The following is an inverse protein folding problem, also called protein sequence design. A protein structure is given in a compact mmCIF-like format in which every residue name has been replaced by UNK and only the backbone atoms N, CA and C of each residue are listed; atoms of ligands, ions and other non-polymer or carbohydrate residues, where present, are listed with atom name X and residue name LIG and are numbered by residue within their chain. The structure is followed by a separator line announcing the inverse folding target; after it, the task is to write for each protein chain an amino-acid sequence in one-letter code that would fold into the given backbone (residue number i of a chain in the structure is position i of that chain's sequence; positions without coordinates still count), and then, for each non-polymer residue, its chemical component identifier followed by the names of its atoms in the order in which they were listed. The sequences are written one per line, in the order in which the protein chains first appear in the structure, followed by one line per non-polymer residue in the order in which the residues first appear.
data_IF_579486805216
#
_entry.id   IF_579486805216
#
_cell.length_a   1.000
_cell.length_b   1.000
_cell.length_c   1.000
_cell.angle_alpha   90.00
_cell.angle_beta   90.00
_cell.angle_gamma   90.00
#
_symmetry.space_group_name_H-M   'P 1'
#
loop_
_entity.id
_entity.type
_entity.pdbx_description
1 polymer ?
#
# COMPACT_ATOMS: atom_id res chain seq x y z
N UNK A 1 39.25 4.56 -15.91
CA UNK A 1 38.92 4.70 -14.45
C UNK A 1 37.72 5.72 -14.23
N UNK A 2 37.40 4.38 -13.24
CA UNK A 2 35.65 4.21 -12.87
C UNK A 2 35.77 5.37 -11.71
N UNK A 3 34.83 6.36 -11.68
CA UNK A 3 34.44 7.21 -11.07
C UNK A 3 33.86 6.66 -10.06
N UNK A 4 34.32 6.21 -8.51
CA UNK A 4 33.62 6.04 -7.67
C UNK A 4 33.13 6.78 -6.78
N UNK A 5 31.83 7.14 -7.76
CA UNK A 5 30.82 8.27 -6.71
C UNK A 5 30.24 7.34 -5.64
N UNK A 6 30.28 7.70 -4.18
CA UNK A 6 29.68 7.36 -3.17
C UNK A 6 28.37 7.57 -3.33
N UNK A 7 27.59 6.65 -3.38
CA UNK A 7 26.07 6.46 -3.50
C UNK A 7 26.22 6.60 -2.29
N UNK A 8 25.77 7.71 -1.31
CA UNK A 8 25.22 7.98 -0.17
C UNK A 8 23.84 7.56 -0.73
N UNK A 9 23.41 5.83 -0.16
CA UNK A 9 22.23 5.79 0.24
C UNK A 9 21.35 6.04 1.06
N UNK A 10 20.91 7.30 0.87
CA UNK A 10 19.44 7.93 1.50
C UNK A 10 18.87 6.79 1.84
N UNK A 11 18.63 5.91 2.78
CA UNK A 11 18.22 5.33 3.55
C UNK A 11 16.53 5.84 3.72
N UNK A 12 15.30 5.54 2.87
CA UNK A 12 14.36 6.26 3.28
C UNK A 12 13.79 5.70 4.16
N UNK A 13 13.05 6.63 4.84
CA UNK A 13 12.50 6.11 6.65
C UNK A 13 11.19 5.23 6.38
N UNK A 14 10.77 5.34 4.87
CA UNK A 14 9.76 4.34 4.89
C UNK A 14 10.08 2.79 4.86
N UNK A 15 11.09 2.72 3.92
CA UNK A 15 11.50 1.39 3.45
C UNK A 15 12.23 0.76 4.56
N UNK A 16 13.04 1.46 5.80
CA UNK A 16 13.85 1.03 6.59
C UNK A 16 12.90 0.67 8.08
N UNK A 17 11.31 1.62 8.02
CA UNK A 17 10.63 1.10 8.74
C UNK A 17 10.12 -0.01 8.51
N UNK A 18 9.38 -0.43 6.83
CA UNK A 18 8.85 -1.80 6.40
C UNK A 18 10.12 -3.07 6.83
N UNK A 19 11.12 -2.50 6.33
CA UNK A 19 12.32 -3.78 6.92
C UNK A 19 12.09 -4.50 8.49
N UNK A 20 11.63 -3.07 9.18
CA UNK A 20 11.91 -3.64 10.68
C UNK A 20 10.90 -4.21 10.90
N UNK A 21 9.33 -3.86 10.12
CA UNK A 21 8.11 -4.45 10.63
C UNK A 21 8.65 -5.97 10.16
N UNK A 22 9.33 -5.85 8.79
CA UNK A 22 9.20 -7.67 8.42
C UNK A 22 10.25 -8.63 8.88
N UNK A 23 11.08 -8.37 9.10
CA UNK A 23 11.84 -9.10 10.52
C UNK A 23 12.27 -9.17 11.41
N UNK A 24 11.74 -8.03 12.37
CA UNK A 24 11.39 -8.34 14.00
C UNK A 24 10.31 -8.28 14.48
N UNK A 25 9.03 -7.56 13.79
CA UNK A 25 7.31 -7.97 13.75
C UNK A 25 6.75 -8.66 13.08
N UNK A 26 7.14 -9.28 12.29
CA UNK A 26 6.26 -10.00 11.52
C UNK A 26 4.96 -10.90 11.96
N UNK A 27 5.05 -11.04 12.80
CA UNK A 27 4.11 -11.78 13.49
C UNK A 27 2.77 -11.17 14.03
N UNK A 28 3.38 -9.50 14.86
CA UNK A 28 2.52 -9.05 15.65
C UNK A 28 1.85 -7.96 14.35
N UNK A 29 2.61 -7.48 13.56
CA UNK A 29 2.13 -6.51 11.97
C UNK A 29 1.07 -7.57 11.60
N UNK A 30 1.45 -8.95 11.04
CA UNK A 30 0.17 -10.06 10.68
C UNK A 30 -1.16 -9.67 11.22
N UNK A 31 -0.81 -10.27 12.89
CA UNK A 31 -2.40 -10.22 13.34
C UNK A 31 -3.01 -9.34 13.24
N UNK A 32 -2.00 -7.66 13.53
CA UNK A 32 -2.89 -6.32 13.30
C UNK A 32 -3.46 -6.46 11.81
N UNK A 33 -2.76 -6.81 10.98
CA UNK A 33 -3.30 -7.14 9.69
C UNK A 33 -5.02 -7.85 9.42
N UNK A 34 -4.70 -9.11 10.00
CA UNK A 34 -5.97 -9.74 10.31
C UNK A 34 -6.78 -8.87 10.92
N UNK A 35 -6.84 -8.51 11.63
CA UNK A 35 -7.73 -7.97 12.77
C UNK A 35 -8.37 -6.45 11.68
N UNK A 36 -7.74 -5.82 11.24
CA UNK A 36 -8.32 -4.71 10.57
C UNK A 36 -8.81 -5.75 8.90
N UNK A 37 -8.63 -6.68 8.82
CA UNK A 37 -9.26 -7.21 7.44
C UNK A 37 -11.05 -7.87 8.02
N UNK A 38 -10.49 -8.20 9.09
CA UNK A 38 -11.58 -8.83 9.76
C UNK A 38 -13.17 -7.71 10.44
N UNK A 39 -12.70 -7.09 10.50
CA UNK A 39 -13.66 -5.92 10.46
C UNK A 39 -13.67 -4.86 9.41
N UNK A 40 -13.29 -5.06 8.25
CA UNK A 40 -13.88 -5.21 7.19
C UNK A 40 -14.99 -5.63 6.63
N UNK A 41 -16.00 -5.16 5.99
CA UNK A 41 -17.40 -5.33 5.14
C UNK A 41 -16.77 -5.55 3.71
N UNK A 42 -17.11 -6.65 3.18
CA UNK A 42 -16.73 -7.12 1.87
C UNK A 42 -17.98 -6.75 0.94
N UNK A 43 -17.90 -5.96 -0.25
CA UNK A 43 -18.62 -5.30 -0.84
C UNK A 43 -19.07 -6.06 -2.12
N UNK A 44 -20.18 -5.85 -3.17
CA UNK A 44 -20.41 -6.68 -4.39
C UNK A 44 -19.46 -6.47 -5.25
N UNK A 45 -18.41 -6.06 -5.33
CA UNK A 45 -17.32 -5.76 -6.29
C UNK A 45 -16.04 -6.88 -5.28
N UNK A 46 -16.00 -7.00 -4.50
CA UNK A 46 -15.02 -7.95 -3.71
C UNK A 46 -14.23 -7.26 -3.23
N UNK A 47 -14.47 -5.44 -2.75
CA UNK A 47 -13.73 -4.69 -2.00
C UNK A 47 -13.96 -5.07 -0.63
N UNK A 48 -12.93 -4.83 0.16
CA UNK A 48 -12.82 -5.47 1.96
C UNK A 48 -12.57 -3.57 2.03
N UNK A 49 -13.71 -3.01 2.75
CA UNK A 49 -14.42 -1.47 2.47
C UNK A 49 -14.30 -1.39 3.97
N UNK A 50 -13.55 -0.62 4.44
CA UNK A 50 -13.00 0.35 6.18
C UNK A 50 -14.71 1.35 6.12
N UNK A 51 -15.11 1.57 7.15
CA UNK A 51 -15.86 2.31 7.37
C UNK A 51 -15.81 3.96 8.11
N UNK A 52 -14.30 3.87 7.05
CA UNK A 52 -13.61 5.44 7.27
C UNK A 52 -14.47 6.28 6.05
N UNK A 53 -14.55 7.93 5.94
CA UNK A 53 -14.88 8.28 4.96
C UNK A 53 -13.57 8.59 4.05
N UNK A 54 -12.25 8.08 4.26
CA UNK A 54 -11.43 8.19 3.37
C UNK A 54 -10.42 7.03 3.84
N UNK A 55 -9.27 6.78 3.32
CA UNK A 55 -8.63 5.99 3.38
C UNK A 55 -7.65 6.06 5.08
N UNK A 56 -8.32 4.44 5.78
CA UNK A 56 -7.92 4.41 6.79
C UNK A 56 -6.48 4.14 7.05
N UNK A 57 -6.54 5.46 8.33
CA UNK A 57 -4.91 5.68 8.74
C UNK A 57 -4.60 4.63 10.39
N UNK A 58 -3.85 4.05 10.67
CA UNK A 58 -3.18 3.54 11.96
C UNK A 58 -2.15 3.78 12.18
N UNK A 59 -1.88 3.00 13.61
CA UNK A 59 -0.27 3.40 14.16
C UNK A 59 -0.02 2.31 14.73
N UNK A 60 1.33 1.85 14.11
CA UNK A 60 2.13 1.12 14.27
C UNK A 60 3.79 1.13 14.71
N UNK A 61 4.03 0.47 15.75
CA UNK A 61 5.88 0.92 16.19
C UNK A 61 6.06 2.22 16.34
N UNK A 62 5.15 2.99 16.88
CA UNK A 62 5.43 4.93 16.56
C UNK A 62 4.84 5.56 15.21
N UNK A 63 5.11 4.61 14.51
CA UNK A 63 4.28 5.53 12.56
C UNK A 63 3.07 5.42 12.79
N UNK A 64 2.61 6.84 11.81
CA UNK A 64 1.51 6.27 10.99
C UNK A 64 1.35 6.30 9.78
N UNK A 65 0.53 5.35 9.20
CA UNK A 65 0.78 4.48 7.64
C UNK A 65 -0.55 4.31 7.57
N UNK A 66 -0.82 4.70 5.99
CA UNK A 66 -2.24 3.81 5.77
C UNK A 66 -2.41 2.58 5.58
N UNK A 67 -3.62 2.29 5.87
CA UNK A 67 -3.65 0.61 5.94
C UNK A 67 -3.31 -0.23 4.97
N UNK A 68 -4.30 0.25 4.03
CA UNK A 68 -4.04 -0.44 2.46
C UNK A 68 -2.55 -0.78 2.15
N UNK A 69 -1.54 0.36 2.52
CA UNK A 69 -0.11 0.38 2.27
C UNK A 69 0.17 -0.57 3.07
N UNK A 70 0.18 -0.68 4.50
CA UNK A 70 0.56 -1.72 4.99
C UNK A 70 0.11 -2.89 5.03
N UNK A 71 -1.22 -3.50 5.03
CA UNK A 71 -1.56 -4.81 4.13
C UNK A 71 -0.71 -5.15 2.88
N UNK A 72 -0.52 -4.35 1.81
CA UNK A 72 -0.24 -4.57 0.41
C UNK A 72 1.01 -5.06 0.96
N UNK A 73 2.20 -4.45 1.86
CA UNK A 73 3.57 -4.86 1.90
C UNK A 73 3.78 -5.75 2.78
N UNK A 74 2.65 -5.62 3.59
CA UNK A 74 2.87 -7.13 4.35
C UNK A 74 3.11 -8.26 3.55
N UNK A 75 1.82 -8.41 3.05
CA UNK A 75 1.29 -10.22 1.97
C UNK A 75 2.61 -9.77 1.03
N UNK A 76 2.78 -9.08 0.66
CA UNK A 76 3.71 -8.98 -0.56
C UNK A 76 5.23 -9.26 -0.06
N UNK A 77 5.35 -9.27 1.13
CA UNK A 77 6.62 -9.25 2.03
C UNK A 77 7.50 -8.35 1.10
N UNK A 78 6.87 -7.04 1.01
CA UNK A 78 7.52 -6.23 0.15
C UNK A 78 7.83 -4.05 1.30
N UNK A 79 9.02 -4.33 1.30
CA UNK A 79 9.68 -2.62 1.77
C UNK A 79 9.88 -1.67 0.70
N UNK A 80 8.15 -0.66 0.72
CA UNK A 80 8.01 0.10 0.17
C UNK A 80 8.69 0.92 0.66
N UNK A 81 9.49 1.66 -0.05
CA UNK A 81 10.30 3.05 0.06
C UNK A 81 8.94 4.33 -0.09
N UNK A 82 8.92 5.36 0.15
CA UNK A 82 8.36 6.62 0.39
C UNK A 82 8.24 7.55 -1.12
N UNK A 83 8.68 7.40 -1.96
CA UNK A 83 8.58 7.37 -3.58
C UNK A 83 7.56 6.78 -4.04
N UNK A 84 7.61 5.37 -4.03
CA UNK A 84 6.49 4.14 -3.91
C UNK A 84 4.94 4.66 -3.79
N UNK A 85 3.95 4.68 -4.35
CA UNK A 85 2.88 4.46 -4.80
C UNK A 85 2.47 3.01 -4.56
N UNK A 86 1.61 2.72 -3.75
CA UNK A 86 0.54 1.64 -3.67
C UNK A 86 -0.61 2.13 -4.25
N UNK A 87 -1.22 1.81 -5.86
CA UNK A 87 -2.47 2.06 -6.27
C UNK A 87 -3.47 1.27 -6.10
N UNK A 88 -4.32 1.68 -6.09
CA UNK A 88 -5.85 0.93 -6.12
C UNK A 88 -6.76 0.42 -7.11
N UNK A 89 -6.66 -0.90 -7.75
CA UNK A 89 -6.97 -1.08 -9.27
C UNK A 89 -8.55 -0.56 -9.20
N UNK A 90 -9.35 -1.24 -8.07
CA UNK A 90 -10.48 -0.66 -8.09
C UNK A 90 -11.11 0.67 -7.78
N UNK A 91 -10.23 1.55 -7.78
CA UNK A 91 -10.62 3.21 -7.80
C UNK A 91 -10.85 3.25 -6.73
N UNK A 92 -11.39 2.06 -5.58
CA UNK A 92 -12.25 2.15 -4.09
C UNK A 92 -11.19 2.44 -3.18
N UNK A 93 -10.58 4.08 -2.63
CA UNK A 93 -9.92 4.81 -2.03
C UNK A 93 -9.55 3.86 -0.35
N UNK A 94 -11.15 3.18 -0.18
CA UNK A 94 -11.32 2.75 1.63
C UNK A 94 -10.89 1.39 1.15
N UNK A 95 -10.73 0.55 0.16
CA UNK A 95 -10.41 -0.38 -0.01
C UNK A 95 -8.98 -1.23 0.24
N UNK A 96 -9.17 -2.27 1.58
CA UNK A 96 -7.76 -2.72 1.71
C UNK A 96 -7.75 -3.80 1.68
N UNK A 97 -8.14 -4.73 0.29
CA UNK A 97 -7.91 -6.01 -0.11
C UNK A 97 -6.73 -6.16 -0.65
N UNK A 98 -6.18 -6.64 -0.41
CA UNK A 98 -4.39 -6.93 -1.15
C UNK A 98 -4.16 -6.78 -2.34
N UNK A 99 -5.08 -8.11 -2.93
CA UNK A 99 -5.66 -8.40 -4.34
C UNK A 99 -6.08 -7.94 -5.45
N UNK A 100 -6.68 -6.10 -4.78
CA UNK A 100 -6.71 -5.23 -5.73
C UNK A 100 -5.78 -3.63 -5.47
N UNK A 101 -4.88 -3.99 -5.16
CA UNK A 101 -3.82 -3.30 -4.58
C UNK A 101 -2.37 -3.54 -5.87
N UNK A 102 -1.83 -2.36 -6.44
CA UNK A 102 -0.63 -2.50 -7.44
C UNK A 102 0.84 -1.88 -7.15
N UNK A 103 1.82 -1.93 -6.94
CA UNK A 103 3.22 -1.48 -6.69
C UNK A 103 3.16 -0.35 -8.14
N UNK A 104 3.36 0.78 -7.95
CA UNK A 104 3.60 1.64 -8.87
C UNK A 104 4.46 2.75 -8.40
N UNK A 105 4.47 3.55 -9.64
CA UNK A 105 5.29 4.71 -9.66
C UNK A 105 4.24 6.35 -9.52
N UNK A 106 4.75 7.39 -8.85
CA UNK A 106 4.20 8.39 -9.16
C UNK A 106 3.00 9.10 -10.23
N UNK A 107 4.38 8.42 -11.47
CA UNK A 107 3.79 8.86 -12.85
C UNK A 107 2.11 7.80 -13.11
N UNK A 108 2.80 6.70 -12.81
CA UNK A 108 1.69 5.58 -13.08
C UNK A 108 0.16 5.73 -12.67
N UNK A 109 0.31 6.21 -11.11
CA UNK A 109 -0.63 6.50 -10.85
C UNK A 109 -1.11 8.04 -10.71
N UNK A 110 -0.71 9.03 -11.76
CA UNK A 110 -1.27 10.03 -12.17
C UNK A 110 -2.03 9.62 -13.58
N UNK A 111 -1.28 8.91 -14.44
CA UNK A 111 -2.59 7.92 -15.73
C UNK A 111 -3.29 7.37 -15.22
N UNK A 112 -3.59 6.37 -13.98
CA UNK A 112 -4.79 6.17 -13.79
C UNK A 112 -5.98 7.10 -13.46
N UNK A 113 -5.26 7.90 -12.39
CA UNK A 113 -6.33 9.06 -12.63
C UNK A 113 -6.86 9.41 -13.97
N UNK A 114 -5.84 9.83 -14.95
CA UNK A 114 -6.33 10.17 -16.15
C UNK A 114 -7.20 9.26 -17.22
N UNK A 115 -6.60 8.04 -17.13
CA UNK A 115 -7.44 6.84 -17.61
C UNK A 115 -8.74 6.52 -17.08
N UNK A 116 -9.00 6.47 -15.80
CA UNK A 116 -10.21 7.10 -14.85
C UNK A 116 -11.40 8.10 -15.26
N UNK A 117 -10.91 9.08 -15.48
CA UNK A 117 -11.51 10.34 -15.54
C UNK A 117 -11.81 10.33 -17.28
N UNK A 118 -11.07 9.53 -17.86
CA UNK A 118 -11.53 9.78 -19.50
C UNK A 118 -12.80 8.40 -19.89
N UNK A 119 -12.16 7.03 -19.13
CA UNK A 119 -13.19 5.73 -19.22
C UNK A 119 -14.17 5.25 -18.38
N UNK A 120 -14.00 5.53 -16.81
CA UNK A 120 -15.25 5.51 -15.90
C UNK A 120 -14.38 4.57 -15.11
N UNK A 121 -13.94 3.37 -15.69
CA UNK A 121 -13.15 2.08 -14.95
C UNK A 121 -12.17 1.31 -15.24
N UNK A 122 -11.44 0.50 -14.90
CA UNK A 122 -10.61 -0.31 -15.07
C UNK A 122 -10.94 -2.03 -15.55
N UNK A 123 -10.72 -1.94 -17.12
CA UNK A 123 -11.47 -2.79 -17.59
C UNK A 123 -10.62 -3.80 -17.50
N UNK A 124 -9.68 -4.31 -16.52
CA UNK A 124 -8.39 -5.11 -16.22
C UNK A 124 -9.37 -6.29 -15.22
N UNK A 125 -9.95 -5.66 -14.55
CA UNK A 125 -10.49 -6.25 -13.19
C UNK A 125 -12.52 -6.89 -13.76
N UNK A 126 -12.70 -6.90 -14.64
CA UNK A 126 -13.84 -7.24 -15.47
C UNK A 126 -14.03 -8.57 -15.30
#
# INVERSE_FOLDING_TARGET
MQTDRPYIELRDDGRAWFEDVLQNNYEEALARANSLLDEATVDENGCYVTQTVGPQKFRFLGRQERVYRFIFCLFNHYAANSAEVIRHRCNNRRCINPDHMQLGDRRENHWDDVGFRANGVDYGLL
#
